data_IF_125851929868
#
_entry.id   IF_125851929868
#
_cell.length_a   1.000
_cell.length_b   1.000
_cell.length_c   1.000
_cell.angle_alpha   90.00
_cell.angle_beta   90.00
_cell.angle_gamma   90.00
#
_symmetry.space_group_name_H-M   'P 1'
#
loop_
_entity.id
_entity.type
_entity.pdbx_description
1 polymer ?
#
# COMPACT_ATOMS: atom_id res chain seq x y z
N UNK A 1 13.15 17.76 6.30
CA UNK A 1 12.06 18.10 5.78
C UNK A 1 10.75 17.48 5.14
N UNK A 2 10.00 16.65 6.00
CA UNK A 2 9.08 15.75 5.21
C UNK A 2 8.44 15.84 4.71
N UNK A 3 7.95 15.34 3.26
CA UNK A 3 7.22 15.58 2.73
C UNK A 3 6.24 14.27 2.68
N UNK A 4 4.90 14.11 2.24
CA UNK A 4 3.75 13.16 1.79
C UNK A 4 3.64 13.10 0.13
N UNK A 5 3.74 12.03 -0.21
CA UNK A 5 3.25 11.82 -1.62
C UNK A 5 2.28 10.99 -1.97
N UNK A 6 1.05 11.24 -2.35
CA UNK A 6 -0.22 10.66 -2.99
C UNK A 6 -0.28 10.55 -4.63
N UNK A 7 -1.06 9.55 -5.21
CA UNK A 7 -1.32 9.62 -6.11
C UNK A 7 -2.68 9.40 -6.49
N UNK A 8 -2.94 9.74 -7.11
CA UNK A 8 -4.39 9.53 -7.83
C UNK A 8 -4.45 9.08 -9.47
N UNK A 9 -4.96 7.84 -9.12
CA UNK A 9 -5.03 6.66 -10.61
C UNK A 9 -6.44 6.30 -11.05
N UNK A 10 -6.39 5.47 -12.09
CA UNK A 10 -7.45 5.66 -13.12
C UNK A 10 -7.95 3.82 -12.45
N UNK A 11 -9.27 3.87 -12.11
CA UNK A 11 -9.41 2.28 -12.18
C UNK A 11 -10.74 2.13 -13.21
N UNK A 12 -10.95 1.04 -13.77
CA UNK A 12 -12.23 0.96 -14.93
C UNK A 12 -13.13 0.42 -14.57
N UNK A 13 -13.09 -0.38 -12.42
CA UNK A 13 -14.01 -1.26 -12.64
C UNK A 13 -14.35 -1.15 -10.93
N UNK A 14 -14.92 -1.58 -10.18
CA UNK A 14 -14.91 -1.79 -8.69
C UNK A 14 -15.33 -2.95 -8.76
N UNK A 15 -14.90 -4.13 -7.89
CA UNK A 15 -15.00 -5.23 -7.35
C UNK A 15 -16.34 -5.39 -6.59
N UNK A 16 -17.21 -6.49 -6.27
CA UNK A 16 -18.42 -6.93 -5.77
C UNK A 16 -18.33 -6.44 -4.80
N UNK A 17 -17.67 -5.66 -3.73
CA UNK A 17 -17.69 -5.34 -2.49
C UNK A 17 -18.03 -3.71 -2.71
N UNK A 18 -18.03 -2.91 -3.81
CA UNK A 18 -18.13 -2.07 -4.34
C UNK A 18 -17.74 -0.60 -3.52
N UNK A 19 -16.45 -1.26 -3.18
CA UNK A 19 -15.47 -0.28 -2.42
C UNK A 19 -14.15 -0.71 -2.90
N UNK A 20 -13.44 -1.75 -3.82
CA UNK A 20 -12.20 -1.92 -3.91
C UNK A 20 -12.47 -1.71 -5.20
N UNK A 21 -11.16 -0.72 -5.95
CA UNK A 21 -10.93 -0.11 -7.42
C UNK A 21 -10.19 -1.68 -7.90
N UNK A 22 -10.15 -1.89 -9.11
CA UNK A 22 -9.69 -3.09 -9.87
C UNK A 22 -9.15 -2.08 -10.90
N UNK A 23 -7.79 -1.46 -10.70
CA UNK A 23 -6.80 -0.78 -11.48
C UNK A 23 -6.39 -1.35 -12.61
N UNK A 24 -6.54 -0.80 -14.01
CA UNK A 24 -6.49 -0.91 -15.56
C UNK A 24 -5.01 -1.66 -15.55
N UNK A 25 -4.08 -1.24 -14.79
CA UNK A 25 -2.70 -1.64 -14.48
C UNK A 25 -2.24 -1.41 -12.85
N UNK A 26 -1.66 -2.52 -12.37
CA UNK A 26 -0.82 -2.64 -11.52
C UNK A 26 0.73 -2.42 -10.78
N UNK A 27 1.32 -1.90 -12.37
CA UNK A 27 2.71 -1.78 -12.74
C UNK A 27 2.96 -0.90 -11.89
N UNK A 28 2.24 0.21 -11.62
CA UNK A 28 2.52 1.46 -10.83
C UNK A 28 2.64 1.19 -9.37
N UNK A 29 2.29 0.38 -9.08
CA UNK A 29 1.82 -0.25 -7.83
C UNK A 29 2.82 -1.35 -7.29
N UNK A 30 3.17 -1.89 -8.23
CA UNK A 30 4.07 -3.26 -8.44
C UNK A 30 5.78 -1.95 -7.88
N UNK A 31 5.85 -1.51 -8.85
CA UNK A 31 7.07 -0.38 -9.28
C UNK A 31 7.36 0.65 -7.84
N UNK A 32 6.11 0.99 -6.98
CA UNK A 32 6.59 1.61 -5.66
C UNK A 32 7.17 0.68 -4.35
N UNK A 33 6.08 -0.12 -4.65
CA UNK A 33 6.03 -1.14 -3.32
C UNK A 33 7.66 -2.05 -3.48
N UNK A 34 7.96 -2.45 -4.55
CA UNK A 34 9.39 -3.15 -5.03
C UNK A 34 10.49 -1.83 -4.57
N UNK A 35 10.49 -1.04 -4.48
CA UNK A 35 11.43 0.09 -3.93
C UNK A 35 11.21 0.08 -2.52
N UNK A 36 10.35 0.31 -2.24
CA UNK A 36 9.63 0.60 -0.53
C UNK A 36 10.36 -0.71 0.30
N UNK A 37 9.91 -2.11 -0.49
CA UNK A 37 10.52 -3.60 0.42
C UNK A 37 11.92 -4.01 0.94
N UNK A 38 12.82 -2.86 0.15
CA UNK A 38 14.57 -2.36 0.21
C UNK A 38 14.35 -2.02 1.88
N UNK A 39 13.95 -1.44 2.00
CA UNK A 39 13.95 -0.02 2.87
C UNK A 39 12.71 -0.43 4.32
N UNK A 40 12.30 -1.70 4.24
CA UNK A 40 10.68 -2.12 5.34
C UNK A 40 11.61 -3.04 6.21
N UNK A 41 11.08 -2.88 7.42
CA UNK A 41 11.78 -3.84 8.47
C UNK A 41 10.02 -4.30 8.83
N UNK A 42 8.91 -3.90 8.81
CA UNK A 42 7.82 -4.16 9.74
C UNK A 42 6.69 -4.22 8.40
N UNK A 43 5.19 -4.82 8.71
CA UNK A 43 4.42 -4.39 7.84
C UNK A 43 3.04 -4.12 9.06
N UNK A 44 2.33 -3.66 8.36
CA UNK A 44 0.31 -3.95 9.08
C UNK A 44 -0.06 -3.72 7.55
N UNK A 45 -1.34 -5.04 8.35
CA UNK A 45 -2.24 -4.93 7.35
C UNK A 45 -3.55 -4.84 7.73
N UNK A 46 -4.36 -4.31 7.19
CA UNK A 46 -5.96 -3.75 8.08
C UNK A 46 -6.66 -4.57 6.79
N UNK A 47 -7.52 -4.78 7.13
CA UNK A 47 -8.95 -5.73 6.69
C UNK A 47 -10.16 -5.68 6.93
N UNK A 48 -11.12 -5.47 6.11
CA UNK A 48 -12.69 -5.72 6.92
C UNK A 48 -12.91 -7.13 7.08
N UNK A 49 -13.68 -7.78 7.55
CA UNK A 49 -14.23 -8.76 7.96
C UNK A 49 -14.32 -9.92 7.39
N UNK A 50 -14.74 -9.14 5.97
CA UNK A 50 -15.26 -10.08 5.10
C UNK A 50 -14.07 -10.49 3.88
N UNK A 51 -12.66 -9.78 3.97
CA UNK A 51 -11.64 -9.63 2.93
C UNK A 51 -11.05 -10.95 3.31
N UNK A 52 -11.66 -12.58 2.44
CA UNK A 52 -11.39 -13.54 3.13
C UNK A 52 -9.59 -13.80 2.25
N UNK A 53 -9.72 -13.94 1.26
CA UNK A 53 -8.10 -13.39 0.65
C UNK A 53 -7.17 -13.23 1.49
N UNK A 54 -7.31 -11.62 2.31
CA UNK A 54 -6.52 -10.56 2.97
C UNK A 54 -6.24 -11.24 4.12
N UNK A 55 -7.35 -11.87 5.05
CA UNK A 55 -7.29 -12.50 6.19
C UNK A 55 -6.39 -13.47 5.91
N UNK A 56 -6.76 -14.50 4.80
CA UNK A 56 -5.58 -15.39 5.12
C UNK A 56 -4.25 -15.45 4.85
N UNK A 57 -4.00 -13.97 4.43
CA UNK A 57 -2.61 -13.58 4.09
C UNK A 57 -2.16 -13.04 5.41
N UNK A 58 -3.00 -11.84 5.73
CA UNK A 58 -2.74 -11.66 7.27
C UNK A 58 -2.45 -12.36 8.46
N UNK A 59 -3.32 -13.62 8.45
CA UNK A 59 -2.54 -14.95 9.66
C UNK A 59 -1.35 -15.74 8.95
N UNK A 60 -1.39 -15.77 7.81
CA UNK A 60 -0.47 -16.54 7.20
C UNK A 60 1.19 -15.54 7.41
N UNK A 61 1.04 -14.24 7.59
CA UNK A 61 2.42 -13.68 7.72
C UNK A 61 2.66 -12.70 8.83
N UNK A 62 1.38 -13.00 9.88
CA UNK A 62 1.08 -11.51 10.66
C UNK A 62 0.78 -12.38 11.86
N UNK A 63 0.93 -12.06 13.30
CA UNK A 63 -0.23 -11.84 14.44
C UNK A 63 -1.29 -10.90 14.10
N UNK A 64 -2.46 -11.03 14.49
CA UNK A 64 -3.36 -10.05 15.01
C UNK A 64 -3.42 -9.10 16.29
N UNK A 65 -3.68 -8.26 16.47
CA UNK A 65 -3.39 -7.54 17.37
C UNK A 65 -4.77 -7.06 17.14
N UNK A 66 -5.29 -6.61 18.95
CA UNK A 66 -6.22 -5.64 19.06
C UNK A 66 -6.39 -4.38 18.55
N UNK A 67 -7.68 -4.29 17.82
CA UNK A 67 -7.79 -2.65 17.35
C UNK A 67 -9.05 -2.27 17.81
N UNK A 68 -9.09 -1.50 18.26
CA UNK A 68 -10.14 -0.47 19.62
C UNK A 68 -10.62 0.62 18.85
N UNK A 69 -10.13 0.97 17.90
CA UNK A 69 -10.54 2.45 16.88
C UNK A 69 -11.25 2.46 15.51
N UNK A 70 -10.99 0.99 15.03
CA UNK A 70 -12.10 1.44 14.20
C UNK A 70 -12.04 -0.71 13.97
N UNK A 71 -13.39 -1.23 12.58
CA UNK A 71 -13.64 -2.07 12.58
C UNK A 71 -12.80 -3.17 11.93
N UNK A 72 -11.35 -2.75 11.35
CA UNK A 72 -10.66 -3.34 10.48
C UNK A 72 -9.96 -4.53 11.40
N UNK A 73 -10.09 -5.39 11.28
CA UNK A 73 -8.94 -6.83 11.81
C UNK A 73 -7.62 -6.08 11.51
N UNK A 74 -6.59 -6.43 11.68
CA UNK A 74 -5.13 -5.48 11.73
C UNK A 74 -4.47 -7.01 12.45
N UNK A 75 -3.14 -7.25 11.49
CA UNK A 75 -2.34 -7.97 11.32
C UNK A 75 -1.05 -7.34 11.41
N UNK A 76 0.27 -7.79 12.32
CA UNK A 76 1.35 -6.81 12.28
C UNK A 76 2.62 -8.13 12.18
N UNK A 77 3.55 -7.95 11.67
CA UNK A 77 4.81 -8.64 11.86
C UNK A 77 5.95 -8.03 11.03
N UNK A 78 7.10 -8.80 11.33
CA UNK A 78 8.43 -8.28 10.59
C UNK A 78 8.36 -8.78 9.10
N UNK A 79 8.93 -7.92 8.14
CA UNK A 79 9.27 -8.47 7.25
C UNK A 79 10.13 -9.38 6.60
N UNK A 80 9.36 -10.67 6.01
CA UNK A 80 10.17 -12.11 6.06
C UNK A 80 10.25 -12.00 4.29
N UNK A 81 11.33 -12.65 3.45
CA UNK A 81 11.58 -12.96 2.45
C UNK A 81 10.04 -13.66 2.00
N UNK A 82 9.47 -14.55 2.14
CA UNK A 82 8.30 -15.35 1.87
C UNK A 82 7.14 -14.27 2.05
N UNK A 83 6.97 -13.07 2.86
CA UNK A 83 6.02 -11.89 2.71
C UNK A 83 6.26 -11.03 1.41
N UNK A 84 7.61 -10.86 1.33
CA UNK A 84 7.77 -9.81 0.07
C UNK A 84 7.81 -10.44 -0.53
N UNK A 85 8.00 -12.11 -1.30
CA UNK A 85 7.58 -12.47 -2.38
C UNK A 85 5.63 -12.51 -2.44
N UNK A 86 4.99 -12.26 -1.34
CA UNK A 86 3.95 -12.26 -1.47
C UNK A 86 3.02 -10.60 -1.86
N UNK A 87 4.05 -10.13 -1.29
CA UNK A 87 3.35 -8.71 -1.71
C UNK A 87 4.15 -8.52 -3.49
N UNK A 88 4.83 -8.90 -3.87
CA UNK A 88 5.08 -8.82 -4.84
C UNK A 88 4.72 -9.58 -6.48
N UNK A 89 4.25 -10.91 -5.79
CA UNK A 89 3.33 -11.58 -7.36
C UNK A 89 2.55 -11.88 -6.66
N UNK A 90 1.94 -12.34 -5.57
CA UNK A 90 0.43 -12.66 -4.83
C UNK A 90 -0.35 -11.51 -4.35
N UNK A 91 -0.46 -10.31 -4.38
CA UNK A 91 -0.81 -9.11 -4.28
C UNK A 91 -2.68 -9.37 -4.51
N UNK A 92 -3.36 -9.60 -5.38
CA UNK A 92 -4.01 -9.85 -5.90
C UNK A 92 -5.02 -10.62 -5.30
N UNK A 93 -6.11 -10.27 -5.10
CA UNK A 93 -7.83 -11.47 -4.61
C UNK A 93 -8.01 -11.86 -5.91
N UNK A 94 -8.75 -13.11 -6.10
CA UNK A 94 -9.18 -13.44 -7.78
C UNK A 94 -10.35 -12.64 -8.19
N UNK A 95 -10.72 -11.82 -7.66
CA UNK A 95 -11.53 -10.77 -8.28
C UNK A 95 -10.87 -9.84 -8.61
N UNK A 96 -9.35 -9.64 -8.76
CA UNK A 96 -8.12 -8.94 -9.46
C UNK A 96 -7.55 -7.27 -8.59
N UNK A 97 -8.24 -6.85 -7.39
CA UNK A 97 -8.47 -5.94 -6.51
C UNK A 97 -7.29 -6.33 -5.76
N UNK A 98 -6.10 -5.08 -4.96
CA UNK A 98 -5.62 -5.61 -3.97
C UNK A 98 -6.39 -6.47 -2.94
N UNK A 99 -5.53 -7.25 -2.25
CA UNK A 99 -6.05 -8.25 -0.63
C UNK A 99 -6.06 -7.43 0.41
N UNK A 100 -5.77 -6.64 0.61
CA UNK A 100 -5.42 -5.59 1.61
C UNK A 100 -5.90 -4.43 1.86
N UNK A 101 -7.04 -4.28 2.50
CA UNK A 101 -7.54 -2.81 2.49
C UNK A 101 -7.07 -1.85 2.66
N UNK A 102 -5.93 -1.90 3.90
CA UNK A 102 -4.85 -1.14 4.13
C UNK A 102 -3.54 -1.88 4.06
N UNK A 103 -2.33 -1.80 3.20
CA UNK A 103 -0.95 -2.26 3.74
C UNK A 103 0.27 -1.21 3.84
N UNK A 104 0.29 -1.19 5.54
CA UNK A 104 1.47 0.02 5.46
C UNK A 104 2.42 -0.94 5.67
N UNK A 105 3.66 -0.08 5.60
CA UNK A 105 5.42 -0.40 5.58
C UNK A 105 5.88 0.05 6.20
N UNK A 106 6.65 -0.46 7.11
CA UNK A 106 7.71 0.45 8.19
C UNK A 106 8.92 0.29 7.96
N UNK A 107 9.63 1.10 8.66
CA UNK A 107 11.26 1.19 8.67
C UNK A 107 11.22 1.56 10.26
N UNK A 108 11.62 0.79 11.21
CA UNK A 108 11.67 0.55 12.56
C UNK A 108 10.09 1.10 12.82
N UNK A 109 9.79 2.58 13.56
CA UNK A 109 8.61 2.90 14.34
C UNK A 109 8.32 3.76 13.14
N UNK A 110 8.41 4.43 12.03
CA UNK A 110 8.60 5.24 11.15
C UNK A 110 7.53 4.66 9.63
N UNK A 111 6.28 4.88 9.37
CA UNK A 111 6.01 4.61 8.21
C UNK A 111 6.18 5.07 6.64
N UNK A 112 7.02 4.12 5.85
CA UNK A 112 7.45 4.60 4.37
C UNK A 112 6.76 4.39 3.55
N UNK A 113 5.36 3.51 3.78
CA UNK A 113 4.62 3.18 2.55
C UNK A 113 3.20 3.20 2.98
N UNK A 114 2.17 3.54 2.34
CA UNK A 114 0.82 3.11 2.93
C UNK A 114 0.18 3.20 1.59
N UNK A 115 -1.00 1.85 1.41
CA UNK A 115 -1.39 1.66 0.48
C UNK A 115 -2.99 1.39 1.19
N UNK A 116 -3.65 2.41 1.18
CA UNK A 116 -4.95 2.30 1.60
C UNK A 116 -6.29 2.25 0.99
N UNK A 117 -7.43 1.65 1.18
CA UNK A 117 -8.46 1.58 0.54
C UNK A 117 -8.32 0.91 -1.05
N UNK A 118 -7.40 -0.19 -0.46
CA UNK A 118 -7.04 -1.73 -1.60
C UNK A 118 -6.18 -0.61 -2.87
N UNK A 119 -5.65 0.46 -2.35
CA UNK A 119 -4.69 0.81 -3.45
C UNK A 119 -5.25 2.30 -4.19
N UNK A 120 -6.40 2.16 -3.86
CA UNK A 120 -6.95 4.03 -4.15
C UNK A 120 -6.39 4.71 -4.02
N UNK A 121 -5.62 4.72 -2.08
CA UNK A 121 -4.91 6.22 -1.45
C UNK A 121 -3.48 5.89 -1.04
N UNK A 122 -3.00 5.48 -1.72
CA UNK A 122 -1.37 5.29 -2.22
C UNK A 122 -0.36 6.39 -1.27
N UNK A 123 0.37 6.57 -0.37
CA UNK A 123 1.27 7.45 0.70
C UNK A 123 2.50 7.33 0.75
N UNK A 124 3.57 8.02 0.24
CA UNK A 124 5.27 7.65 0.40
C UNK A 124 5.43 9.01 1.03
N UNK A 125 6.03 8.81 2.00
CA UNK A 125 7.05 9.65 3.16
C UNK A 125 8.76 9.96 2.84
N UNK A 126 9.09 10.99 2.10
CA UNK A 126 10.19 11.17 2.26
C UNK A 126 10.70 12.20 2.72
N UNK A 127 12.07 12.70 2.73
CA UNK A 127 12.88 13.43 3.88
C UNK A 127 13.50 14.71 2.94
N UNK A 128 13.20 14.83 1.86
CA UNK A 128 13.86 15.80 0.65
C UNK A 128 12.93 16.19 -0.65
N UNK A 129 13.34 17.44 -0.83
CA UNK A 129 12.55 17.94 -1.95
C UNK A 129 13.18 17.34 -3.65
N UNK A 130 14.52 16.31 -3.30
CA UNK A 130 15.45 15.92 -4.52
C UNK A 130 14.74 14.49 -4.55
N UNK A 131 14.05 13.55 -3.59
CA UNK A 131 13.26 12.60 -3.90
C UNK A 131 11.95 12.47 -3.89
N UNK A 132 10.96 13.90 -3.47
CA UNK A 132 9.68 14.33 -4.50
C UNK A 132 10.18 14.63 -5.87
N UNK A 133 10.63 15.14 -6.16
CA UNK A 133 11.54 15.57 -7.63
C UNK A 133 11.78 14.11 -8.60
N UNK A 134 12.18 13.20 -7.90
CA UNK A 134 12.39 11.63 -8.33
C UNK A 134 11.22 11.04 -8.25
N UNK A 135 10.27 11.20 -7.21
CA UNK A 135 9.13 10.18 -7.78
C UNK A 135 8.06 10.76 -8.64
N UNK A 136 8.18 11.76 -8.82
CA UNK A 136 7.24 12.90 -9.26
C UNK A 136 7.84 12.57 -11.14
N UNK A 137 9.00 12.38 -11.23
CA UNK A 137 9.72 12.38 -12.57
C UNK A 137 8.96 10.51 -12.98
N UNK A 138 9.29 9.82 -12.06
CA UNK A 138 9.34 8.28 -11.96
C UNK A 138 7.81 7.87 -12.47
N UNK A 139 6.46 8.57 -11.75
CA UNK A 139 5.12 8.87 -12.02
C UNK A 139 4.93 9.03 -13.28
N UNK A 140 5.57 10.36 -13.64
CA UNK A 140 5.25 10.17 -15.08
C UNK A 140 5.27 9.14 -16.51
N UNK A 141 6.06 7.99 -16.29
CA UNK A 141 6.32 6.44 -16.57
C UNK A 141 4.93 6.16 -16.79
N UNK A 142 3.84 5.78 -15.99
CA UNK A 142 3.10 5.34 -15.62
C UNK A 142 1.34 6.41 -16.01
N UNK A 143 1.06 5.99 -17.47
CA UNK A 143 -0.44 6.86 -17.97
C UNK A 143 -1.27 6.62 -16.77
N UNK A 144 -1.75 5.61 -16.20
CA UNK A 144 -2.55 5.12 -15.52
C UNK A 144 -2.55 6.49 -14.29
N UNK A 145 -1.58 6.50 -14.15
CA UNK A 145 -1.83 8.22 -12.60
C UNK A 145 -1.76 9.31 -13.37
N UNK A 146 -2.82 10.20 -13.08
CA UNK A 146 -2.87 11.33 -13.53
C UNK A 146 -2.45 12.37 -12.93
N UNK A 147 -2.69 12.43 -11.38
CA UNK A 147 -2.22 13.48 -10.86
C UNK A 147 -1.46 12.81 -9.29
N UNK A 148 -0.12 13.54 -8.94
CA UNK A 148 0.56 13.72 -8.20
C UNK A 148 0.54 14.51 -6.72
N UNK A 149 -0.07 14.89 -6.17
CA UNK A 149 0.12 15.65 -4.80
C UNK A 149 1.10 15.48 -3.85
N UNK A 150 1.81 16.57 -3.40
CA UNK A 150 2.63 16.61 -2.79
C UNK A 150 2.33 17.71 -1.83
N UNK A 151 2.40 17.02 -0.14
CA UNK A 151 2.15 17.49 0.66
C UNK A 151 4.03 17.95 2.20
N UNK A 152 4.26 18.97 1.98
CA UNK A 152 5.05 19.04 3.28
C UNK A 152 4.57 18.87 4.76
N UNK A 153 4.95 18.63 5.34
CA UNK A 153 4.72 17.77 6.43
C UNK A 153 4.97 18.90 7.56
N UNK A 154 4.48 19.68 8.32
CA UNK A 154 4.95 20.67 9.71
C UNK A 154 5.33 19.74 10.54
N UNK A 155 6.82 19.93 10.92
CA UNK A 155 7.18 19.65 12.11
C UNK A 155 7.14 20.02 13.45
#
# INVERSE_FOLDING_TARGET
MEYNITFMVKYGKVAKNNIAPIFESYEWWLGLVSKVLKNTDEFEMRLWKDDVEGIQSGQRFGKQVPNNNTMEIVFKGKLTPELEQEILTNYLTKEGHIKWFTLNLKKGSEYVFSSANYGDETLITVDSIEQVNVIQMWAKGYPIIWRVDVFQCEG
#
